data_IF_731105034005
#
_entry.id   IF_731105034005
#
_cell.length_a   1.000
_cell.length_b   1.000
_cell.length_c   1.000
_cell.angle_alpha   90.00
_cell.angle_beta   90.00
_cell.angle_gamma   90.00
#
_symmetry.space_group_name_H-M   'P 1'
#
loop_
_entity.id
_entity.type
_entity.pdbx_description
1 polymer ?
#
# COMPACT_ATOMS: atom_id res chain seq x y z
N UNK A 1 0.96 5.48 6.20
CA UNK A 1 -0.42 6.17 6.47
C UNK A 1 -0.43 6.03 8.05
N UNK A 2 -0.75 7.12 8.38
CA UNK A 2 -1.25 7.79 9.62
C UNK A 2 -2.56 7.86 9.85
N UNK A 3 -3.32 6.92 10.76
CA UNK A 3 -4.99 6.97 11.40
C UNK A 3 -4.91 8.69 12.14
N UNK A 4 -5.89 9.21 11.89
CA UNK A 4 -6.37 10.27 13.05
C UNK A 4 -6.73 8.99 13.96
N UNK A 5 -7.01 10.18 14.76
CA UNK A 5 -7.02 9.99 16.08
C UNK A 5 -8.46 8.97 16.63
N UNK A 6 -9.75 9.77 16.25
CA UNK A 6 -10.97 9.27 16.33
C UNK A 6 -11.14 7.87 15.63
N UNK A 7 -10.30 7.43 14.26
CA UNK A 7 -9.98 6.42 14.03
C UNK A 7 -9.60 5.43 14.47
N UNK A 8 -8.73 5.81 15.18
CA UNK A 8 -8.16 5.28 15.64
C UNK A 8 -8.60 4.09 16.95
N UNK A 9 -9.80 4.71 17.89
CA UNK A 9 -10.44 4.39 18.53
C UNK A 9 -11.34 3.13 18.34
N UNK A 10 -11.85 3.61 17.07
CA UNK A 10 -12.83 3.04 16.28
C UNK A 10 -12.35 1.51 15.75
N UNK A 11 -10.78 1.76 15.44
CA UNK A 11 -10.31 -0.08 15.06
C UNK A 11 -9.51 -0.53 16.22
N UNK A 12 -10.15 -0.36 17.44
CA UNK A 12 -9.29 -1.14 18.48
C UNK A 12 -9.30 -2.55 17.98
N UNK A 13 -8.33 -3.46 18.48
CA UNK A 13 -8.70 -4.91 18.39
C UNK A 13 -8.56 -5.60 20.21
N UNK A 14 -9.51 -6.71 20.22
CA UNK A 14 -8.97 -7.39 21.30
C UNK A 14 -8.05 -8.66 20.85
N UNK A 15 -6.81 -8.91 21.87
CA UNK A 15 -6.33 -10.01 22.02
C UNK A 15 -6.70 -10.59 23.21
N UNK A 16 -5.76 -11.95 23.62
CA UNK A 16 -5.27 -12.60 24.74
C UNK A 16 -5.12 -11.68 25.60
N UNK A 17 -4.28 -10.43 25.43
CA UNK A 17 -3.51 -9.88 25.86
C UNK A 17 -3.88 -8.33 26.17
N UNK A 18 -5.02 -8.21 26.06
CA UNK A 18 -5.76 -6.73 26.39
C UNK A 18 -6.45 -6.00 24.54
N UNK A 19 -6.23 -4.86 25.04
CA UNK A 19 -6.76 -4.17 23.58
C UNK A 19 -5.19 -3.42 23.35
N UNK A 20 -5.35 -3.09 21.82
CA UNK A 20 -4.51 -2.72 21.26
C UNK A 20 -5.26 -1.54 20.03
N UNK A 21 -4.84 -0.11 19.31
CA UNK A 21 -4.78 0.40 18.74
C UNK A 21 -4.26 0.23 17.64
N UNK A 22 -4.31 0.34 16.53
CA UNK A 22 -3.98 0.69 15.28
C UNK A 22 -3.02 2.29 15.07
N UNK A 23 -2.27 2.32 14.54
CA UNK A 23 -1.76 3.69 14.59
C UNK A 23 -1.36 4.19 12.89
N UNK A 24 -1.38 3.16 12.16
CA UNK A 24 -1.36 3.04 10.78
C UNK A 24 -2.18 2.20 10.37
N UNK A 25 -3.13 2.54 9.09
CA UNK A 25 -4.37 2.04 8.65
C UNK A 25 -3.94 0.50 8.55
N UNK A 26 -4.66 -0.54 9.04
CA UNK A 26 -4.64 -1.75 8.93
C UNK A 26 -5.28 -2.13 7.65
N UNK A 27 -4.79 -3.35 7.17
CA UNK A 27 -5.56 -4.06 6.39
C UNK A 27 -6.72 -4.65 6.22
N UNK A 28 -7.67 -5.04 5.18
CA UNK A 28 -9.07 -5.88 5.66
C UNK A 28 -9.97 -4.61 5.61
N UNK A 29 -10.02 -3.05 6.53
CA UNK A 29 -10.65 -2.35 6.27
C UNK A 29 -11.48 -1.82 4.98
N UNK A 30 -13.00 -1.33 4.91
CA UNK A 30 -13.32 -1.32 3.40
C UNK A 30 -13.05 -0.09 3.22
N UNK A 31 -12.62 1.12 3.75
CA UNK A 31 -12.00 2.27 3.08
C UNK A 31 -10.63 2.27 3.10
N UNK A 32 -9.83 1.22 3.76
CA UNK A 32 -7.77 1.20 3.44
C UNK A 32 -8.30 1.32 2.28
N UNK A 33 -8.79 0.02 1.40
CA UNK A 33 -8.41 -0.38 -0.36
C UNK A 33 -8.50 1.31 -1.08
N UNK A 34 -9.46 1.88 -1.02
CA UNK A 34 -9.35 2.79 -1.75
C UNK A 34 -8.51 4.39 -1.34
N UNK A 35 -8.30 4.33 0.17
CA UNK A 35 -7.27 5.41 0.36
C UNK A 35 -5.66 4.97 -0.11
N UNK A 36 -5.60 3.50 0.14
CA UNK A 36 -4.10 2.69 0.05
C UNK A 36 -4.14 2.78 -1.98
N UNK A 37 -5.34 2.72 -2.37
CA UNK A 37 -5.32 2.57 -4.37
C UNK A 37 -4.92 4.33 -4.59
N UNK A 38 -5.06 5.02 -4.23
CA UNK A 38 -5.42 6.72 -4.27
C UNK A 38 -3.78 6.73 -3.78
N UNK A 39 -3.03 6.59 -3.01
CA UNK A 39 -2.13 6.75 -2.10
C UNK A 39 -1.17 5.78 -3.47
N UNK A 40 -1.06 4.66 -3.48
CA UNK A 40 -0.24 3.70 -4.38
C UNK A 40 -0.57 4.53 -6.07
N UNK A 41 -1.30 4.83 -6.61
CA UNK A 41 -1.51 5.37 -7.90
C UNK A 41 -0.65 6.62 -7.94
N UNK A 42 -0.46 7.44 -6.88
CA UNK A 42 0.15 8.72 -6.75
C UNK A 42 1.67 8.29 -7.13
N UNK A 43 2.41 7.47 -6.15
CA UNK A 43 3.99 6.60 -6.00
C UNK A 43 4.16 6.12 -7.20
N UNK A 44 3.26 5.51 -7.92
CA UNK A 44 3.59 4.27 -9.66
C UNK A 44 3.65 5.26 -10.14
N UNK A 45 2.75 6.82 -10.84
CA UNK A 45 2.71 7.64 -11.01
C UNK A 45 4.04 7.60 -12.32
N UNK A 46 3.80 7.60 -13.29
CA UNK A 46 4.79 7.35 -14.19
C UNK A 46 5.63 6.15 -14.98
N UNK A 47 5.12 5.32 -14.08
CA UNK A 47 6.18 4.12 -14.12
C UNK A 47 4.89 3.25 -15.70
N UNK A 48 5.74 2.95 -16.45
CA UNK A 48 5.34 1.95 -17.52
C UNK A 48 5.16 0.53 -17.06
N UNK A 49 3.93 -0.01 -17.72
CA UNK A 49 3.62 -1.67 -17.15
C UNK A 49 2.51 -2.18 -15.92
N UNK A 50 2.75 -0.81 -14.90
CA UNK A 50 2.40 -0.81 -13.30
C UNK A 50 1.47 -0.15 -13.58
N UNK A 51 0.51 -0.95 -12.35
CA UNK A 51 -0.69 -0.57 -11.98
C UNK A 51 -1.11 -1.29 -10.60
N UNK A 52 -1.90 -0.31 -10.25
CA UNK A 52 -2.15 -0.71 -8.41
C UNK A 52 -3.61 -1.34 -8.84
N UNK A 53 -3.80 -2.31 -7.60
CA UNK A 53 -5.17 -2.91 -7.56
C UNK A 53 -5.66 -3.11 -6.25
N UNK A 54 -6.58 -2.89 -5.89
CA UNK A 54 -6.90 -3.14 -4.48
C UNK A 54 -5.61 -2.53 -3.62
N UNK A 55 -5.40 -3.74 -3.14
CA UNK A 55 -4.01 -3.23 -1.95
C UNK A 55 -2.53 -4.08 -2.62
N UNK A 56 -2.45 -4.60 -3.81
CA UNK A 56 -1.72 -5.25 -4.53
C UNK A 56 -1.16 -4.18 -5.88
N UNK A 57 0.23 -4.48 -6.33
CA UNK A 57 0.54 -3.58 -7.42
C UNK A 57 1.38 -4.96 -7.90
N UNK A 58 0.57 -4.68 -9.43
CA UNK A 58 0.65 -5.74 -10.30
C UNK A 58 1.75 -4.87 -11.54
N UNK A 59 3.00 -5.41 -12.22
CA UNK A 59 3.88 -5.25 -12.45
C UNK A 59 3.96 -5.97 -13.45
N UNK A 60 4.11 -5.54 -14.86
CA UNK A 60 4.52 -6.58 -16.01
C UNK A 60 5.17 -6.01 -17.06
N UNK A 61 5.74 -6.72 -18.13
CA UNK A 61 6.52 -6.71 -19.32
C UNK A 61 6.93 -7.71 -20.31
N UNK A 62 7.17 -7.16 -21.54
CA UNK A 62 7.03 -8.03 -23.01
C UNK A 62 7.94 -9.57 -22.76
N UNK A 63 9.06 -9.19 -21.74
CA UNK A 63 9.54 -10.41 -21.63
C UNK A 63 10.52 -10.31 -19.78
N UNK A 64 11.05 -11.55 -19.49
CA UNK A 64 11.47 -11.40 -18.18
C UNK A 64 12.27 -10.29 -18.12
N UNK A 65 13.44 -9.91 -18.85
CA UNK A 65 14.29 -8.70 -18.84
C UNK A 65 13.35 -7.36 -18.06
N UNK A 66 12.66 -6.87 -19.49
CA UNK A 66 11.76 -5.58 -19.13
C UNK A 66 11.01 -5.83 -17.65
N UNK A 67 10.46 -7.06 -17.48
CA UNK A 67 9.71 -7.21 -15.89
C UNK A 67 10.63 -6.80 -15.14
N UNK A 68 11.91 -7.73 -15.06
CA UNK A 68 12.78 -7.33 -13.66
C UNK A 68 13.25 -6.02 -13.48
N UNK A 69 13.34 -5.18 -15.21
CA UNK A 69 13.86 -3.62 -14.99
C UNK A 69 12.62 -2.98 -13.87
N UNK A 70 11.18 -2.90 -14.80
CA UNK A 70 9.94 -2.65 -14.10
C UNK A 70 9.72 -2.83 -12.52
N UNK A 71 9.93 -4.16 -11.99
CA UNK A 71 10.42 -4.70 -11.14
C UNK A 71 11.29 -3.51 -9.80
N UNK A 72 12.58 -3.52 -10.48
CA UNK A 72 13.44 -2.73 -9.77
C UNK A 72 13.24 -1.12 -9.83
N UNK A 73 12.46 -0.87 -10.72
CA UNK A 73 12.67 0.93 -10.76
C UNK A 73 11.19 1.20 -9.73
N UNK A 74 10.29 0.01 -9.65
CA UNK A 74 9.44 -0.28 -8.86
C UNK A 74 9.24 0.28 -7.12
N UNK A 75 10.75 -0.92 -6.84
CA UNK A 75 11.30 -0.92 -5.64
C UNK A 75 11.94 0.15 -5.50
N UNK A 76 12.41 0.57 -6.08
CA UNK A 76 13.67 2.16 -6.10
C UNK A 76 12.42 3.21 -5.45
N UNK A 77 11.25 3.07 -6.11
CA UNK A 77 10.31 4.47 -5.88
C UNK A 77 9.55 3.96 -4.66
N UNK A 78 9.33 2.85 -4.24
CA UNK A 78 8.51 2.54 -3.05
C UNK A 78 9.93 2.92 -1.97
N UNK A 79 10.68 2.69 -2.06
CA UNK A 79 11.97 2.78 -1.46
C UNK A 79 12.20 4.76 -1.08
N UNK A 80 12.10 5.07 -2.09
CA UNK A 80 12.13 6.58 -2.33
C UNK A 80 10.76 7.35 -1.42
N UNK A 81 9.26 6.84 -1.58
CA UNK A 81 8.45 7.20 -0.53
C UNK A 81 8.18 6.75 0.70
N UNK A 82 9.36 5.91 1.14
CA UNK A 82 8.95 5.67 2.82
C UNK A 82 8.05 4.52 2.66
N UNK A 83 8.04 3.45 1.41
CA UNK A 83 7.49 2.30 2.06
C UNK A 83 8.27 0.97 2.02
#
# INVERSE_FOLDING_TARGET
MELYQDAKEMLVINTHKGLFRFNRMPFGIASATAVFQRTMEQVIAGLPSVACYLDDIIITGKNDAEHLDNLSKVLARLQEFGF
#
